data_IF_325410824816
#
_entry.id   IF_325410824816
#
_cell.length_a   1.000
_cell.length_b   1.000
_cell.length_c   1.000
_cell.angle_alpha   90.00
_cell.angle_beta   90.00
_cell.angle_gamma   90.00
#
_symmetry.space_group_name_H-M   'P 1'
#
loop_
_entity.id
_entity.type
_entity.pdbx_description
1 polymer ?
#
# COMPACT_ATOMS: atom_id res chain seq x y z
N UNK A 1 25.32 3.26 38.37
CA UNK A 1 24.98 2.56 36.38
C UNK A 1 25.41 3.74 35.61
N UNK A 2 25.59 3.77 34.59
CA UNK A 2 26.26 4.89 33.80
C UNK A 2 25.14 5.11 33.14
N UNK A 3 25.71 7.01 32.97
CA UNK A 3 24.54 7.32 32.41
C UNK A 3 23.67 7.20 30.77
N UNK A 4 24.76 6.53 30.12
CA UNK A 4 24.19 6.02 29.30
C UNK A 4 22.79 5.22 29.14
N UNK A 5 23.22 4.25 30.62
CA UNK A 5 22.45 2.84 30.97
C UNK A 5 21.26 3.23 31.13
N UNK A 6 21.23 4.45 32.39
CA UNK A 6 19.98 5.33 32.85
C UNK A 6 18.99 5.34 31.51
N UNK A 7 19.41 6.13 31.03
CA UNK A 7 18.62 6.73 29.62
C UNK A 7 18.09 5.89 28.67
N UNK A 8 18.89 4.51 28.86
CA UNK A 8 17.97 3.32 27.98
C UNK A 8 17.42 2.44 28.54
N UNK A 9 17.32 2.67 30.14
CA UNK A 9 16.20 2.16 30.92
C UNK A 9 15.20 2.92 31.39
N UNK A 10 14.91 4.56 31.34
CA UNK A 10 13.98 5.29 31.17
C UNK A 10 13.35 5.26 30.08
N UNK A 11 14.08 4.89 28.95
CA UNK A 11 13.35 4.63 27.95
C UNK A 11 12.54 3.38 27.82
N UNK A 12 12.60 2.33 28.62
CA UNK A 12 12.22 1.08 28.59
C UNK A 12 11.18 1.06 29.47
N UNK A 13 11.06 2.09 30.57
CA UNK A 13 10.00 2.10 31.18
C UNK A 13 8.71 3.04 30.47
N UNK A 14 9.16 4.07 29.89
CA UNK A 14 8.01 4.40 29.12
C UNK A 14 7.24 3.40 28.53
N UNK A 15 7.95 2.55 27.22
CA UNK A 15 7.58 1.00 26.81
C UNK A 15 7.04 0.38 27.81
N UNK A 16 7.18 -0.07 28.53
CA UNK A 16 6.84 -1.02 29.99
C UNK A 16 5.18 0.01 30.53
N UNK A 17 5.28 1.11 30.59
CA UNK A 17 3.90 1.81 31.70
C UNK A 17 3.01 1.62 30.23
N UNK A 18 3.39 1.93 29.04
CA UNK A 18 2.62 1.99 27.49
C UNK A 18 2.12 1.06 26.99
N UNK A 19 2.66 -0.02 27.60
CA UNK A 19 2.69 -1.61 27.60
C UNK A 19 3.01 -2.05 26.15
N UNK A 20 3.40 -1.51 25.23
CA UNK A 20 4.50 -1.34 24.02
C UNK A 20 5.75 -2.58 24.29
N UNK A 21 6.09 -2.37 25.07
CA UNK A 21 7.18 -3.51 25.40
C UNK A 21 7.42 -5.37 25.36
N UNK A 22 7.93 -5.44 24.25
CA UNK A 22 7.50 -7.15 24.16
C UNK A 22 7.95 -7.74 25.58
N UNK A 23 6.64 -9.60 25.27
CA UNK A 23 6.67 -9.99 26.72
C UNK A 23 8.28 -10.57 27.20
N UNK A 24 9.47 -10.74 26.22
CA UNK A 24 10.53 -11.17 26.34
C UNK A 24 11.24 -9.92 27.46
N UNK A 25 11.38 -8.80 27.02
CA UNK A 25 11.94 -7.34 27.68
C UNK A 25 11.79 -6.82 28.85
N UNK A 26 9.89 -7.22 28.72
CA UNK A 26 9.26 -7.04 29.93
C UNK A 26 9.51 -7.83 30.65
N UNK A 27 9.57 -9.34 30.77
CA UNK A 27 10.38 -10.39 32.04
C UNK A 27 11.60 -9.67 32.74
N UNK A 28 12.60 -9.69 31.43
CA UNK A 28 13.78 -8.93 31.88
C UNK A 28 14.16 -7.69 33.12
N UNK A 29 12.92 -6.70 32.52
CA UNK A 29 12.80 -5.41 33.07
C UNK A 29 12.07 -5.73 34.54
N UNK A 30 11.42 -7.18 34.91
CA UNK A 30 10.69 -6.82 36.29
C UNK A 30 10.99 -7.59 37.15
N UNK A 31 12.48 -8.51 36.49
CA UNK A 31 13.58 -9.73 36.76
C UNK A 31 14.33 -8.37 37.36
N UNK A 32 14.84 -7.16 36.89
CA UNK A 32 15.82 -6.21 37.20
C UNK A 32 15.01 -5.16 37.90
N UNK A 33 13.97 -4.93 38.15
CA UNK A 33 13.42 -4.34 39.36
C UNK A 33 13.32 -5.28 40.40
N UNK A 34 12.90 -6.34 40.55
CA UNK A 34 12.95 -7.81 41.41
C UNK A 34 14.84 -7.51 42.31
N UNK A 35 15.56 -7.13 41.26
CA UNK A 35 16.98 -7.45 41.77
C UNK A 35 17.71 -6.88 42.45
N UNK A 36 16.89 -5.56 41.81
CA UNK A 36 18.07 -3.75 41.65
C UNK A 36 17.06 -3.17 42.66
N UNK A 37 17.66 -2.38 44.11
CA UNK A 37 16.92 -1.61 44.41
C UNK A 37 16.93 0.08 44.02
N UNK A 38 17.99 -0.27 43.26
CA UNK A 38 18.34 1.52 42.39
C UNK A 38 17.39 1.06 41.26
N UNK A 39 17.36 0.53 40.55
CA UNK A 39 16.23 0.55 39.59
C UNK A 39 14.72 0.64 40.25
N UNK A 40 14.58 -0.14 40.86
CA UNK A 40 13.56 -0.02 41.28
C UNK A 40 13.18 1.64 41.67
N UNK A 41 14.23 2.48 42.64
CA UNK A 41 13.96 3.54 42.50
C UNK A 41 13.84 4.74 41.61
N UNK A 42 15.10 4.37 40.77
CA UNK A 42 14.66 5.27 39.05
C UNK A 42 12.83 5.03 38.63
N UNK A 43 12.64 3.73 38.84
CA UNK A 43 10.62 3.35 38.13
C UNK A 43 9.80 4.59 39.04
N UNK A 44 10.25 4.31 40.34
CA UNK A 44 9.02 4.82 41.21
C UNK A 44 9.26 6.25 40.86
N UNK A 45 10.81 7.42 40.68
CA UNK A 45 11.11 8.37 40.29
C UNK A 45 10.12 9.05 39.00
N UNK A 46 10.34 8.03 37.95
CA UNK A 46 9.90 7.69 36.42
C UNK A 46 8.63 7.88 36.83
N UNK A 47 7.80 6.90 37.30
CA UNK A 47 6.48 6.83 37.66
C UNK A 47 5.80 8.32 38.13
N UNK A 48 5.78 8.89 39.66
CA UNK A 48 5.84 9.68 40.01
C UNK A 48 5.75 11.03 38.86
N UNK A 49 6.51 11.19 38.21
CA UNK A 49 6.57 12.11 36.93
C UNK A 49 5.84 12.24 36.13
N UNK A 50 5.60 10.80 35.86
CA UNK A 50 4.18 10.64 34.72
C UNK A 50 2.89 10.80 35.40
N UNK A 51 2.84 10.42 36.54
CA UNK A 51 1.63 10.79 37.41
C UNK A 51 1.08 12.34 37.73
N UNK A 52 2.41 12.82 38.14
CA UNK A 52 2.36 14.12 38.15
C UNK A 52 1.87 14.73 36.54
N UNK A 53 2.56 14.70 35.44
CA UNK A 53 1.78 15.07 33.99
C UNK A 53 0.45 14.56 33.89
N UNK A 54 0.17 13.69 34.36
CA UNK A 54 -1.23 13.10 34.02
C UNK A 54 -2.16 13.76 34.66
N UNK A 55 -1.72 14.70 36.04
CA UNK A 55 -2.75 15.24 36.90
C UNK A 55 -3.02 16.43 35.93
N UNK A 56 -2.35 17.29 35.03
CA UNK A 56 -2.51 18.32 34.52
C UNK A 56 -3.77 18.45 33.39
N UNK A 57 -4.86 19.18 33.92
CA UNK A 57 -6.08 19.29 33.36
C UNK A 57 -6.18 19.15 31.97
N UNK A 58 -6.74 17.71 31.82
CA UNK A 58 -7.14 17.49 30.64
C UNK A 58 -8.44 18.71 29.95
N UNK A 59 -7.38 19.63 29.14
CA UNK A 59 -8.48 20.82 28.93
C UNK A 59 -9.24 20.31 27.66
N UNK A 60 -10.68 20.22 27.96
CA UNK A 60 -11.46 19.74 26.74
C UNK A 60 -11.52 20.63 25.42
N UNK A 61 -11.19 20.16 24.17
CA UNK A 61 -11.45 21.28 23.36
C UNK A 61 -12.00 22.33 23.59
N UNK A 62 -11.66 23.26 22.77
CA UNK A 62 -12.53 24.62 22.77
C UNK A 62 -13.73 24.72 22.14
N UNK A 63 -14.83 24.83 22.17
CA UNK A 63 -16.08 24.89 21.72
C UNK A 63 -15.78 25.33 20.05
N UNK A 64 -15.96 24.77 19.38
CA UNK A 64 -15.97 25.02 18.21
C UNK A 64 -14.64 24.17 17.29
N UNK A 65 -13.50 23.31 17.76
CA UNK A 65 -12.38 22.85 17.76
C UNK A 65 -12.64 22.24 16.30
N UNK A 66 -13.81 21.16 16.44
CA UNK A 66 -14.27 20.46 15.63
C UNK A 66 -14.21 21.02 13.83
N UNK A 67 -15.29 22.08 13.82
CA UNK A 67 -15.36 22.77 13.00
C UNK A 67 -14.34 23.54 12.34
N UNK A 68 -13.42 23.93 13.04
CA UNK A 68 -12.44 24.86 12.27
C UNK A 68 -11.29 23.69 11.96
N UNK A 69 -11.17 22.78 12.59
CA UNK A 69 -10.10 21.60 11.91
C UNK A 69 -10.96 21.06 10.82
N UNK A 70 -12.13 20.85 10.19
CA UNK A 70 -12.64 20.82 9.57
C UNK A 70 -12.25 21.56 8.09
N UNK A 71 -12.56 23.12 8.49
CA UNK A 71 -12.55 23.47 7.33
C UNK A 71 -10.72 24.01 7.30
N UNK A 72 -9.93 23.69 8.04
CA UNK A 72 -8.48 24.30 8.02
C UNK A 72 -7.99 23.03 6.66
N UNK A 73 -8.38 21.84 7.34
CA UNK A 73 -7.73 20.74 6.26
C UNK A 73 -8.56 20.53 5.32
N UNK A 74 -10.30 20.87 4.71
CA UNK A 74 -10.76 21.40 3.75
C UNK A 74 -9.80 22.45 2.57
N UNK A 75 -9.68 23.79 3.43
CA UNK A 75 -8.78 24.68 2.74
C UNK A 75 -7.20 23.56 2.25
N UNK A 76 -6.74 23.09 3.37
CA UNK A 76 -5.24 22.56 2.89
C UNK A 76 -5.31 21.96 1.80
N UNK A 77 -5.91 20.56 2.05
CA UNK A 77 -6.30 19.43 1.49
C UNK A 77 -6.98 19.96 0.05
N UNK A 78 -7.81 20.92 -0.93
CA UNK A 78 -8.48 21.40 -1.77
C UNK A 78 -9.54 20.53 -1.58
N UNK A 79 -10.41 19.73 -0.32
CA UNK A 79 -11.11 19.19 -0.13
C UNK A 79 -11.21 17.99 -0.80
N UNK A 80 -9.64 16.99 -1.01
CA UNK A 80 -9.47 15.64 -1.32
C UNK A 80 -9.97 14.87 -0.36
N UNK A 81 -9.49 15.36 0.88
CA UNK A 81 -10.31 14.34 2.31
C UNK A 81 -11.74 13.81 2.54
N UNK A 82 -12.26 15.29 2.24
CA UNK A 82 -13.98 15.64 2.96
C UNK A 82 -15.16 15.45 1.75
N UNK A 83 -14.48 15.65 0.49
CA UNK A 83 -15.43 14.79 -0.67
C UNK A 83 -16.06 13.79 -0.66
N UNK A 84 -17.53 13.24 -0.85
CA UNK A 84 -18.29 12.11 -0.96
C UNK A 84 -17.92 11.80 -2.63
N UNK A 85 -17.03 12.80 -3.01
CA UNK A 85 -16.68 12.69 -4.35
C UNK A 85 -15.02 12.62 -4.69
N UNK A 86 -14.15 12.29 -3.98
CA UNK A 86 -12.95 12.36 -4.38
C UNK A 86 -12.28 12.26 -5.71
N UNK A 87 -12.25 13.34 -6.36
CA UNK A 87 -12.14 13.50 -7.69
C UNK A 87 -10.91 12.82 -8.33
N UNK A 88 -10.39 11.87 -8.16
CA UNK A 88 -9.88 10.85 -8.69
C UNK A 88 -10.53 9.15 -9.34
N UNK A 89 -11.60 9.22 -8.88
CA UNK A 89 -11.65 7.64 -9.11
C UNK A 89 -12.60 7.33 -10.40
N UNK A 90 -13.16 8.05 -10.84
CA UNK A 90 -13.95 7.94 -12.22
C UNK A 90 -13.78 8.74 -13.68
N UNK A 91 -12.94 8.42 -13.72
CA UNK A 91 -12.91 8.02 -15.73
C UNK A 91 -13.53 6.24 -15.75
N UNK A 92 -14.81 6.32 -16.16
CA UNK A 92 -15.64 4.77 -16.22
C UNK A 92 -14.70 4.38 -16.88
N UNK A 93 -14.27 3.44 -16.57
CA UNK A 93 -13.42 2.54 -17.33
C UNK A 93 -14.32 1.90 -18.48
N UNK A 94 -15.62 2.11 -18.81
CA UNK A 94 -16.49 2.54 -19.89
C UNK A 94 -16.25 3.43 -20.74
N UNK A 95 -16.14 4.46 -20.39
CA UNK A 95 -15.56 5.53 -21.57
C UNK A 95 -14.31 5.18 -21.86
N UNK A 96 -13.19 4.62 -21.52
CA UNK A 96 -12.41 4.51 -21.99
C UNK A 96 -12.33 2.89 -22.81
N UNK A 97 -13.14 2.18 -22.36
CA UNK A 97 -13.81 0.78 -23.78
C UNK A 97 -14.07 1.45 -24.97
N UNK A 98 -15.09 2.41 -24.32
CA UNK A 98 -15.66 3.37 -25.55
C UNK A 98 -14.49 4.04 -26.41
N UNK A 99 -14.20 4.55 -26.09
CA UNK A 99 -12.93 5.30 -27.10
C UNK A 99 -12.08 4.14 -27.73
N UNK A 100 -11.69 3.21 -26.85
CA UNK A 100 -11.05 2.01 -27.53
C UNK A 100 -11.60 1.58 -28.65
N UNK A 101 -12.87 0.63 -28.06
CA UNK A 101 -13.48 0.52 -29.40
C UNK A 101 -13.89 1.26 -30.57
N UNK A 102 -13.95 2.45 -30.03
CA UNK A 102 -14.44 3.18 -31.41
C UNK A 102 -12.78 3.53 -32.38
N UNK A 103 -11.45 3.68 -31.78
CA UNK A 103 -10.51 3.23 -32.38
C UNK A 103 -10.09 2.31 -33.10
N UNK A 104 -10.62 0.91 -32.56
CA UNK A 104 -10.73 -0.33 -32.85
C UNK A 104 -11.53 -0.31 -34.37
N UNK A 105 -12.45 0.13 -34.21
CA UNK A 105 -13.65 0.11 -35.15
C UNK A 105 -13.06 0.92 -36.36
N UNK A 106 -12.55 1.87 -36.06
CA UNK A 106 -12.30 2.94 -37.19
C UNK A 106 -10.89 2.67 -37.70
N UNK A 107 -10.29 1.47 -36.93
CA UNK A 107 -8.94 1.20 -37.88
C UNK A 107 -9.57 -0.37 -38.79
N UNK A 108 -10.39 -1.29 -38.31
CA UNK A 108 -11.36 -1.97 -38.63
C UNK A 108 -11.54 -1.45 -40.38
N UNK A 109 -12.67 -0.32 -40.23
CA UNK A 109 -13.18 0.30 -41.16
C UNK A 109 -11.88 0.60 -42.33
N UNK A 110 -10.06 1.23 -41.62
CA UNK A 110 -9.19 1.69 -42.69
C UNK A 110 -9.03 0.21 -43.48
N UNK A 111 -8.82 -0.72 -42.83
CA UNK A 111 -8.38 -2.22 -43.71
C UNK A 111 -9.37 -2.38 -44.18
N UNK A 112 -10.78 -2.35 -43.76
CA UNK A 112 -11.69 -3.00 -44.60
C UNK A 112 -11.67 -2.19 -46.16
N UNK A 113 -11.67 -0.70 -45.73
CA UNK A 113 -12.00 0.17 -46.95
C UNK A 113 -10.70 0.57 -47.81
N UNK A 114 -9.64 0.21 -47.36
CA UNK A 114 -8.21 0.21 -47.88
C UNK A 114 -8.33 -0.95 -49.12
N UNK A 115 -8.07 -0.45 -50.20
CA UNK A 115 -8.53 -1.28 -51.86
C UNK A 115 -6.85 -2.16 -51.32
N UNK A 116 -5.92 -2.52 -50.57
CA UNK A 116 -4.57 -3.44 -50.83
C UNK A 116 -4.41 -4.15 -49.56
N UNK A 117 -4.10 -5.00 -49.44
CA UNK A 117 -3.61 -6.32 -48.77
C UNK A 117 -4.76 -7.23 -47.76
N UNK A 118 -5.19 -7.79 -48.41
CA UNK A 118 -5.28 -9.45 -48.06
C UNK A 118 -3.88 -10.38 -48.58
N UNK A 119 -2.84 -10.55 -47.59
CA UNK A 119 -1.90 -11.60 -47.51
C UNK A 119 -2.78 -12.71 -48.00
N UNK A 120 -2.86 -12.95 -49.49
CA UNK A 120 -3.35 -14.27 -49.95
C UNK A 120 -2.03 -15.17 -50.04
N UNK A 121 -1.56 -16.11 -48.91
CA UNK A 121 -0.55 -17.03 -49.05
C UNK A 121 -1.13 -17.96 -50.12
N UNK A 122 -0.63 -18.02 -51.17
CA UNK A 122 -0.70 -18.37 -52.32
C UNK A 122 0.61 -19.70 -51.85
N UNK A 123 0.08 -20.80 -51.35
CA UNK A 123 0.13 -22.07 -50.98
C UNK A 123 0.80 -22.94 -52.21
N UNK A 124 0.42 -22.53 -53.44
CA UNK A 124 0.66 -23.21 -54.82
C UNK A 124 2.02 -22.86 -55.08
N UNK A 125 2.73 -21.90 -54.62
CA UNK A 125 3.74 -21.31 -55.30
C UNK A 125 5.31 -21.64 -54.30
N UNK A 126 4.71 -22.35 -53.01
CA UNK A 126 5.81 -22.88 -52.23
C UNK A 126 5.40 -24.29 -51.88
N UNK A 127 4.58 -25.11 -52.89
CA UNK A 127 5.03 -26.86 -52.75
C UNK A 127 6.38 -26.87 -53.32
N UNK A 128 6.90 -28.08 -52.68
CA UNK A 128 8.16 -28.35 -52.67
C UNK A 128 8.13 -29.17 -54.12
N UNK A 129 9.29 -29.14 -55.16
CA UNK A 129 8.71 -30.09 -56.37
C UNK A 129 8.89 -31.58 -55.90
N UNK A 130 8.05 -32.44 -56.01
CA UNK A 130 7.75 -33.72 -56.15
C UNK A 130 8.19 -34.74 -56.57
N UNK A 131 9.77 -35.52 -56.08
CA UNK A 131 10.40 -36.20 -57.55
C UNK A 131 9.72 -36.57 -57.66
N UNK A 132 9.60 -37.37 -59.25
CA UNK A 132 9.34 -37.93 -60.43
C UNK A 132 9.43 -39.60 -60.39
N UNK A 133 9.55 -39.98 -59.26
CA UNK A 133 9.97 -41.51 -58.60
C UNK A 133 9.53 -41.86 -57.48
N UNK A 134 8.73 -40.99 -56.89
CA UNK A 134 8.15 -41.55 -55.42
C UNK A 134 6.48 -42.55 -55.88
N UNK A 135 7.14 -43.63 -56.57
CA UNK A 135 6.03 -44.66 -56.16
C UNK A 135 5.19 -44.55 -54.35
N UNK A 136 3.71 -44.28 -54.63
CA UNK A 136 2.93 -44.42 -53.70
C UNK A 136 2.83 -45.74 -52.82
N UNK A 137 3.76 -46.44 -52.33
CA UNK A 137 3.79 -47.64 -51.59
C UNK A 137 2.52 -47.89 -50.17
N UNK A 138 1.28 -47.76 -50.04
CA UNK A 138 0.82 -47.87 -49.37
C UNK A 138 0.30 -49.52 -49.67
N UNK A 139 0.58 -50.21 -48.79
CA UNK A 139 0.06 -51.40 -48.53
C UNK A 139 -0.91 -51.87 -48.57
N UNK A 140 -1.88 -52.18 -48.76
CA UNK A 140 -3.55 -52.87 -48.79
C UNK A 140 -3.49 -53.72 -47.28
N UNK A 141 -4.35 -53.43 -46.64
CA UNK A 141 -4.61 -54.55 -45.54
C UNK A 141 -5.25 -55.57 -46.16
#
# INVERSE_FOLDING_TARGET
MTEQELEALEAKFSDYVDGTLPPAERAELERLLEQSEEARAAFEEFKATVDALSGLHRVGAPPGFEPALEQTIRERSGGRFFGRRAFGDRVPFELLAVIALAVLLGVYLLIRSSATGSPKLDGARDAPPVPAGSREVVPKP
#
